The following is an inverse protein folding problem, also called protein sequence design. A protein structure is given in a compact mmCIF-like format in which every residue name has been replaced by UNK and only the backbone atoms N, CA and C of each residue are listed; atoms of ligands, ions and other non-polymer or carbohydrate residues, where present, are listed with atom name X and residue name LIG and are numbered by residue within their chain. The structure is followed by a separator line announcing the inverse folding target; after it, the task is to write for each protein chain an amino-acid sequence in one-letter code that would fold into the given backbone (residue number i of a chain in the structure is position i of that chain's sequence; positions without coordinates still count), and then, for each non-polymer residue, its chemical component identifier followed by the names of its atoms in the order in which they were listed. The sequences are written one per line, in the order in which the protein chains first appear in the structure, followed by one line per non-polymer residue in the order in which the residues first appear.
data_IF_766305395023
#
_entry.id   IF_766305395023
#
_cell.length_a   1.000
_cell.length_b   1.000
_cell.length_c   1.000
_cell.angle_alpha   90.00
_cell.angle_beta   90.00
_cell.angle_gamma   90.00
#
_symmetry.space_group_name_H-M   'P 1'
#
loop_
_entity.id
_entity.type
_entity.pdbx_description
1 polymer ?
#
# COMPACT_ATOMS: atom_id res chain seq x y z
N UNK A 1 -5.06 -1.73 -11.34
CA UNK A 1 -4.77 -1.13 -12.46
C UNK A 1 -6.44 -0.02 -12.65
N UNK A 2 -5.54 1.75 -12.27
CA UNK A 2 -6.18 2.54 -12.22
C UNK A 2 -6.11 3.31 -13.00
N UNK A 3 -5.68 3.44 -14.56
CA UNK A 3 -5.75 4.01 -15.48
C UNK A 3 -6.17 3.62 -16.36
N UNK A 4 -7.18 3.30 -17.24
CA UNK A 4 -7.59 3.21 -18.59
C UNK A 4 -6.88 2.41 -19.62
N UNK A 5 -5.75 2.82 -20.27
CA UNK A 5 -4.40 2.67 -20.39
C UNK A 5 -3.16 2.83 -19.53
N UNK A 6 -2.69 1.79 -19.08
CA UNK A 6 -2.06 1.46 -18.02
C UNK A 6 -0.23 1.88 -18.43
N UNK A 7 0.15 2.06 -19.98
CA UNK A 7 0.75 2.30 -20.41
C UNK A 7 0.95 3.68 -20.74
N UNK A 8 0.11 4.71 -20.71
CA UNK A 8 -0.10 5.94 -20.89
C UNK A 8 1.38 6.61 -20.27
N UNK A 9 1.48 7.95 -20.74
CA UNK A 9 2.41 8.90 -20.26
C UNK A 9 2.37 9.26 -18.90
N UNK A 10 0.89 9.89 -18.85
CA UNK A 10 0.11 10.19 -17.57
C UNK A 10 -0.02 8.61 -16.48
N UNK A 11 0.05 7.62 -16.66
CA UNK A 11 0.11 6.45 -15.78
C UNK A 11 1.78 6.13 -15.30
N UNK A 12 2.76 6.49 -16.26
CA UNK A 12 4.12 6.40 -16.27
C UNK A 12 4.35 7.71 -15.30
N UNK A 13 3.94 9.01 -15.20
CA UNK A 13 4.41 10.00 -14.64
C UNK A 13 3.59 10.07 -13.09
N UNK A 14 2.53 9.37 -12.87
CA UNK A 14 1.99 8.88 -11.51
C UNK A 14 2.21 8.07 -10.92
N UNK A 15 3.22 6.99 -11.32
CA UNK A 15 3.81 5.88 -10.89
C UNK A 15 5.28 6.25 -10.68
N UNK A 16 5.45 7.13 -11.05
CA UNK A 16 6.95 7.88 -10.87
C UNK A 16 6.82 9.16 -10.02
N UNK A 17 5.70 9.60 -9.89
CA UNK A 17 5.27 10.91 -8.73
C UNK A 17 4.98 9.81 -7.35
N UNK A 18 4.57 8.49 -7.58
CA UNK A 18 4.24 7.92 -6.30
C UNK A 18 5.49 7.31 -5.61
N UNK A 19 6.23 6.71 -6.44
CA UNK A 19 7.54 6.37 -6.23
C UNK A 19 8.47 7.22 -5.44
N UNK A 20 8.52 8.09 -6.34
CA UNK A 20 9.44 9.53 -5.82
C UNK A 20 9.04 9.58 -3.95
N UNK A 21 7.72 10.24 -3.92
CA UNK A 21 6.73 10.43 -2.82
C UNK A 21 6.73 9.32 -1.49
N UNK A 22 6.60 7.73 -1.97
CA UNK A 22 6.77 6.66 -1.20
C UNK A 22 8.52 7.19 -0.80
N UNK A 23 9.71 7.19 -1.75
CA UNK A 23 10.56 7.53 -1.37
C UNK A 23 10.79 8.69 -0.21
N UNK A 24 10.82 9.36 -0.43
CA UNK A 24 10.71 10.60 0.63
C UNK A 24 9.75 9.83 1.84
N UNK A 25 8.88 9.33 2.04
CA UNK A 25 8.12 9.47 3.52
C UNK A 25 8.78 8.55 3.81
N UNK A 26 9.35 7.22 3.60
CA UNK A 26 10.22 6.47 4.34
C UNK A 26 11.37 6.57 4.63
N UNK A 27 11.91 7.26 3.74
CA UNK A 27 12.99 8.40 4.27
C UNK A 27 12.76 8.94 5.82
N UNK A 28 11.88 9.93 5.42
CA UNK A 28 11.58 10.71 6.46
C UNK A 28 10.79 10.10 7.84
N UNK A 29 10.15 8.92 7.40
CA UNK A 29 10.30 8.04 8.81
C UNK A 29 11.28 7.14 9.48
N UNK A 30 12.10 7.16 8.40
CA UNK A 30 13.59 6.13 8.83
C UNK A 30 14.50 7.51 9.67
N UNK A 31 14.29 9.11 9.43
CA UNK A 31 14.97 9.98 9.91
C UNK A 31 14.41 10.31 11.57
N UNK A 32 12.45 10.67 11.45
CA UNK A 32 12.06 10.71 12.53
C UNK A 32 12.61 9.48 13.44
N UNK A 33 12.76 8.26 13.02
CA UNK A 33 13.21 7.20 14.10
C UNK A 33 14.85 7.42 14.74
N UNK A 34 15.45 8.04 13.83
CA UNK A 34 17.18 7.35 14.10
C UNK A 34 17.16 8.83 15.10
N UNK A 35 16.19 10.34 14.76
CA UNK A 35 16.39 11.63 15.68
C UNK A 35 15.54 10.87 16.95
N UNK A 36 14.90 10.25 17.33
CA UNK A 36 14.27 9.95 18.80
C UNK A 36 14.87 8.91 18.93
N UNK A 37 15.87 8.07 18.76
CA UNK A 37 16.45 7.17 19.46
C UNK A 37 16.00 6.00 19.46
N UNK A 38 14.31 6.24 19.29
CA UNK A 38 13.70 4.23 19.03
C UNK A 38 13.90 3.81 17.88
N UNK A 39 15.06 3.24 18.24
CA UNK A 39 15.55 2.05 17.69
C UNK A 39 14.39 0.88 17.33
N UNK A 40 13.83 0.83 18.43
CA UNK A 40 12.72 -0.51 18.41
C UNK A 40 13.08 -2.01 18.44
N UNK A 41 14.50 -2.47 18.80
CA UNK A 41 14.93 -3.22 18.74
C UNK A 41 15.44 -4.23 17.20
N UNK A 42 15.45 -3.08 16.37
CA UNK A 42 15.89 -3.72 15.18
C UNK A 42 17.05 -4.07 14.96
N UNK A 43 17.46 -5.04 14.16
CA UNK A 43 19.08 -5.16 14.38
C UNK A 43 19.54 -4.14 13.51
N UNK A 44 21.22 -3.86 13.94
CA UNK A 44 21.98 -2.84 13.14
C UNK A 44 21.77 -3.09 11.73
N UNK A 45 21.78 -4.24 11.49
CA UNK A 45 22.25 -4.63 9.88
C UNK A 45 20.88 -4.15 8.69
N UNK A 46 20.17 -3.94 9.25
CA UNK A 46 18.55 -3.25 8.70
C UNK A 46 19.24 -2.40 7.49
N UNK A 47 18.99 -2.91 6.62
CA UNK A 47 19.22 -1.68 4.97
C UNK A 47 18.52 -0.45 5.18
N UNK A 48 19.18 0.53 5.00
CA UNK A 48 18.81 2.60 5.09
C UNK A 48 19.90 3.25 5.66
N UNK A 49 19.65 4.22 5.83
CA UNK A 49 20.29 5.21 5.98
C UNK A 49 20.50 5.23 7.95
N UNK A 50 22.05 5.25 8.33
CA UNK A 50 22.29 5.12 9.53
C UNK A 50 22.67 6.84 10.04
N UNK A 51 22.84 7.62 9.05
CA UNK A 51 22.99 8.98 9.56
C UNK A 51 21.62 10.09 9.34
N UNK A 52 21.16 10.42 10.72
CA UNK A 52 19.80 11.20 10.33
C UNK A 52 19.90 12.64 9.39
N UNK A 53 20.95 13.36 9.20
CA UNK A 53 21.06 14.07 8.19
C UNK A 53 20.86 13.95 6.78
N UNK A 54 21.76 12.35 6.58
CA UNK A 54 21.62 11.81 5.44
C UNK A 54 20.08 11.43 5.12
N UNK A 55 19.69 11.04 5.79
CA UNK A 55 18.08 10.29 5.33
C UNK A 55 17.31 11.37 5.48
N UNK A 56 17.27 13.02 5.58
CA UNK A 56 16.95 14.05 6.29
C UNK A 56 16.89 14.44 4.52
N UNK A 57 18.24 14.63 4.02
CA UNK A 57 18.43 15.28 2.81
C UNK A 57 17.90 14.37 1.50
N UNK A 58 17.78 13.33 1.86
CA UNK A 58 17.23 12.04 0.94
C UNK A 58 15.56 12.73 0.60
N UNK A 59 15.03 12.39 1.49
CA UNK A 59 14.06 12.64 1.79
C UNK A 59 13.56 13.98 1.28
N UNK A 60 14.13 15.28 1.79
CA UNK A 60 13.79 16.41 0.90
C UNK A 60 13.95 16.64 -0.76
N UNK A 61 14.62 16.03 -0.99
CA UNK A 61 15.40 15.84 -2.51
C UNK A 61 14.34 14.79 -3.03
N UNK A 62 14.05 13.60 -2.74
CA UNK A 62 12.87 12.62 -3.08
C UNK A 62 11.42 13.42 -3.39
N UNK A 63 11.35 14.01 -2.30
CA UNK A 63 9.67 15.27 -1.88
C UNK A 63 9.77 16.06 -3.11
N UNK A 64 11.13 17.25 -3.19
CA UNK A 64 10.70 18.36 -4.43
C UNK A 64 11.19 17.04 -5.83
N UNK A 65 11.94 15.97 -5.92
CA UNK A 65 11.51 15.49 -7.07
C UNK A 65 9.87 15.33 -7.46
N UNK A 66 9.49 14.52 -6.46
CA UNK A 66 7.72 14.29 -7.03
C UNK A 66 7.42 15.81 -6.85
N UNK A 67 7.38 16.48 -6.32
CA UNK A 67 6.45 18.04 -6.39
C UNK A 67 7.13 17.96 -8.04
N UNK A 68 8.47 18.33 -8.59
CA UNK A 68 8.60 18.48 -9.89
C UNK A 68 7.66 17.64 -11.18
N UNK A 69 7.50 16.44 -10.37
CA UNK A 69 6.66 15.39 -11.52
C UNK A 69 5.16 15.87 -11.49
N UNK A 70 4.94 16.08 -10.03
CA UNK A 70 3.31 16.35 -10.08
C UNK A 70 2.85 17.31 -10.99
N UNK A 71 4.17 18.65 -11.47
CA UNK A 71 3.87 19.68 -12.11
C UNK A 71 3.28 19.52 -13.65
N UNK A 72 3.35 18.10 -14.18
CA UNK A 72 3.14 17.59 -15.63
C UNK A 72 1.49 17.24 -15.62
N UNK A 73 0.90 16.61 -14.25
CA UNK A 73 -0.58 16.47 -14.51
C UNK A 73 -1.27 17.12 -13.08
N UNK A 74 -0.92 18.35 -12.93
CA UNK A 74 -1.71 18.80 -11.64
C UNK A 74 -2.88 19.24 -12.16
N UNK A 75 -4.05 19.28 -10.75
CA UNK A 75 -4.97 20.26 -10.93
C UNK A 75 -5.08 20.29 -9.65
N UNK A 76 -6.09 21.53 -9.28
CA UNK A 76 -5.92 22.00 -8.01
C UNK A 76 -7.04 20.88 -6.87
N UNK A 77 -8.15 20.14 -7.66
CA UNK A 77 -8.74 18.59 -7.27
C UNK A 77 -7.62 17.88 -7.09
N UNK A 78 -6.68 17.39 -7.54
CA UNK A 78 -5.55 16.76 -7.50
C UNK A 78 -5.21 16.71 -5.92
N UNK A 79 -4.90 18.22 -6.10
CA UNK A 79 -3.88 19.15 -4.58
C UNK A 79 -4.77 18.84 -3.18
N UNK A 80 -5.95 18.93 -3.26
CA UNK A 80 -6.78 18.47 -2.22
C UNK A 80 -7.03 17.23 -1.74
N UNK A 81 -7.05 16.26 -3.14
CA UNK A 81 -7.24 15.10 -2.94
C UNK A 81 -6.13 14.39 -2.06
N UNK A 82 -4.91 14.63 -2.54
CA UNK A 82 -3.72 14.22 -2.19
C UNK A 82 -3.53 14.60 -0.71
N UNK A 83 -4.27 15.59 -0.08
CA UNK A 83 -4.08 16.02 1.66
C UNK A 83 -4.11 15.12 2.30
N UNK A 84 -5.36 14.02 2.56
CA UNK A 84 -5.26 12.98 3.32
C UNK A 84 -4.10 12.30 3.49
N UNK A 85 -3.72 11.83 2.18
CA UNK A 85 -2.48 10.82 2.21
C UNK A 85 -1.38 11.64 2.79
N UNK A 86 -0.82 12.62 2.76
CA UNK A 86 0.04 13.77 2.94
C UNK A 86 0.23 13.95 4.20
N UNK A 87 -1.26 14.09 4.82
CA UNK A 87 -1.58 14.33 6.43
C UNK A 87 -1.30 12.73 7.00
N UNK A 88 -1.87 11.76 6.65
CA UNK A 88 -1.28 10.36 7.15
C UNK A 88 0.17 10.81 7.13
N UNK A 89 0.60 10.23 6.10
CA UNK A 89 2.83 10.46 5.79
C UNK A 89 3.15 11.04 6.99
N UNK A 90 3.11 12.47 7.35
CA UNK A 90 3.53 13.17 8.20
C UNK A 90 3.26 13.01 9.35
N UNK A 91 1.97 12.85 10.02
CA UNK A 91 1.62 12.43 11.02
C UNK A 91 1.76 11.15 11.59
N UNK A 92 1.56 10.24 10.68
CA UNK A 92 1.88 8.63 11.35
C UNK A 92 3.15 8.58 11.68
N UNK A 93 4.76 8.83 11.47
CA UNK A 93 6.05 8.66 12.28
C UNK A 93 5.74 10.11 13.29
N UNK A 94 5.24 10.72 13.38
CA UNK A 94 5.10 11.77 14.30
C UNK A 94 5.17 11.15 15.47
N UNK A 95 5.60 10.65 16.76
CA UNK A 95 5.57 10.77 17.98
C UNK A 95 5.69 11.90 19.06
N UNK A 96 4.34 12.62 19.37
CA UNK A 96 4.84 13.58 19.91
C UNK A 96 4.91 13.19 21.14
N UNK A 97 6.48 13.71 21.64
CA UNK A 97 6.68 13.22 23.43
C UNK A 97 6.93 14.43 23.73
N UNK A 98 5.29 14.82 24.34
CA UNK A 98 4.66 15.69 25.88
C UNK A 98 5.15 15.13 26.92
N UNK A 99 5.65 15.23 27.99
CA UNK A 99 5.41 14.57 29.14
C UNK A 99 4.27 14.33 29.89
N UNK A 100 3.03 14.61 29.63
CA UNK A 100 1.78 15.05 30.17
C UNK A 100 0.74 14.66 29.58
N UNK A 101 0.78 13.85 28.33
CA UNK A 101 -0.50 13.22 27.61
C UNK A 101 -0.20 11.54 27.10
N UNK A 102 -1.61 11.12 27.60
CA UNK A 102 -1.42 9.50 26.73
C UNK A 102 -1.45 9.40 25.31
N UNK A 103 -1.10 10.71 24.40
CA UNK A 103 -1.07 10.27 23.21
C UNK A 103 0.07 9.82 22.52
N UNK A 104 0.00 8.47 22.50
CA UNK A 104 0.89 7.81 21.34
C UNK A 104 0.64 7.61 20.10
N UNK A 105 2.14 7.86 19.15
CA UNK A 105 1.87 8.12 18.01
C UNK A 105 0.79 6.98 17.53
N UNK A 106 -0.02 7.44 16.40
CA UNK A 106 -0.97 6.81 16.01
C UNK A 106 -0.46 5.36 15.16
N UNK A 107 0.27 5.40 15.08
CA UNK A 107 1.46 3.85 14.87
C UNK A 107 0.84 2.55 16.12
N UNK A 108 0.40 3.61 17.41
CA UNK A 108 0.29 2.69 18.69
C UNK A 108 -0.98 1.77 18.78
N UNK A 109 -1.89 2.42 17.86
CA UNK A 109 -3.50 2.04 17.99
C UNK A 109 -3.26 0.83 17.21
N UNK A 110 -3.47 -0.30 17.55
CA UNK A 110 -3.87 -1.33 17.11
C UNK A 110 -5.29 -1.23 16.09
N UNK A 111 -5.10 -2.06 15.22
CA UNK A 111 -6.43 -2.15 13.73
C UNK A 111 -6.29 -1.05 13.18
N UNK A 112 -5.64 0.10 13.52
CA UNK A 112 -5.70 1.76 13.05
C UNK A 112 -4.98 1.79 12.18
N UNK A 113 -3.55 1.13 12.84
CA UNK A 113 -2.29 1.20 11.70
C UNK A 113 -2.72 0.90 10.44
N UNK A 114 -3.22 -0.75 10.45
CA UNK A 114 -3.82 -1.37 9.15
C UNK A 114 -4.92 -0.24 8.16
N UNK A 115 -5.91 0.06 8.86
CA UNK A 115 -6.86 0.77 8.46
C UNK A 115 -5.95 2.01 7.69
N UNK A 116 -4.91 2.95 8.36
CA UNK A 116 -4.75 3.87 7.81
C UNK A 116 -3.80 3.36 6.60
N UNK A 117 -3.07 2.61 6.33
CA UNK A 117 -1.48 1.89 5.49
C UNK A 117 -2.96 1.63 4.11
N UNK A 118 -4.04 0.92 4.75
CA UNK A 118 -5.08 0.47 3.74
C UNK A 118 -5.71 1.09 2.77
N UNK A 119 -5.97 2.24 3.67
CA UNK A 119 -7.10 2.96 3.04
C UNK A 119 -5.99 3.82 2.44
N UNK A 120 -5.25 4.41 2.73
CA UNK A 120 -4.11 4.90 2.17
C UNK A 120 -3.49 4.75 0.46
N UNK A 121 -3.21 3.63 0.95
CA UNK A 121 -3.18 2.96 -0.51
C UNK A 121 -3.58 2.68 -1.78
N UNK A 122 -4.86 2.12 -0.97
CA UNK A 122 -6.48 2.31 -1.84
C UNK A 122 -6.85 3.56 -2.67
N UNK A 123 -6.13 4.50 -1.98
CA UNK A 123 -6.60 5.70 -2.17
C UNK A 123 -5.78 6.45 -3.06
N UNK A 124 -4.46 6.10 -2.75
CA UNK A 124 -2.99 6.59 -3.66
C UNK A 124 -3.31 5.50 -4.82
N UNK A 125 -3.46 4.07 -4.82
CA UNK A 125 -3.48 3.14 -6.21
C UNK A 125 -4.54 3.35 -6.97
N UNK A 126 -5.94 3.61 -6.58
CA UNK A 126 -7.25 3.98 -7.11
C UNK A 126 -7.89 5.37 -7.68
N UNK A 127 -8.38 5.77 -6.04
CA UNK A 127 -9.12 7.00 -6.30
C UNK A 127 -8.40 8.19 -6.45
N UNK A 128 -7.47 7.95 -6.56
CA UNK A 128 -5.94 9.56 -6.86
C UNK A 128 -6.40 9.37 -8.33
N UNK A 129 -5.98 8.35 -9.24
CA UNK A 129 -6.26 8.29 -10.60
C UNK A 129 -7.26 8.36 -10.98
N UNK A 130 -8.41 7.78 -10.76
CA UNK A 130 -9.83 7.65 -11.03
C UNK A 130 -10.51 9.51 -10.91
N UNK A 131 -10.10 10.34 -9.99
CA UNK A 131 -10.29 11.76 -9.46
C UNK A 131 -9.91 12.60 -10.39
N UNK A 132 -8.07 12.29 -11.03
CA UNK A 132 -7.14 12.87 -11.67
C UNK A 132 -8.15 13.48 -13.38
N UNK A 133 -8.99 11.63 -13.55
CA UNK A 133 -9.30 11.56 -15.13
C UNK A 133 -11.00 12.09 -15.19
N UNK A 134 -11.38 13.26 -14.02
CA UNK A 134 -12.14 13.41 -13.96
C UNK A 134 -13.96 12.59 -14.18
N UNK A 135 -13.50 11.18 -12.92
CA UNK A 135 -14.41 10.38 -13.51
C UNK A 135 -15.30 10.38 -11.90
N UNK A 136 -16.27 10.36 -11.79
CA UNK A 136 -17.28 10.59 -11.21
C UNK A 136 -17.39 9.74 -10.09
N UNK A 137 -18.05 10.70 -8.31
CA UNK A 137 -18.42 9.61 -7.28
C UNK A 137 -19.44 8.80 -7.94
N UNK A 138 -18.99 7.65 -8.31
CA UNK A 138 -20.26 6.90 -8.45
C UNK A 138 -20.29 5.37 -7.56
N UNK A 139 -21.44 4.82 -6.84
CA UNK A 139 -21.47 4.01 -6.56
C UNK A 139 -20.45 2.81 -6.80
N UNK A 140 -20.04 2.51 -7.78
CA UNK A 140 -18.90 1.81 -8.10
C UNK A 140 -17.76 2.33 -7.76
N UNK A 141 -17.52 3.86 -7.68
CA UNK A 141 -16.30 4.14 -7.12
C UNK A 141 -16.13 3.92 -5.72
N UNK A 142 -17.07 3.66 -4.90
CA UNK A 142 -17.24 4.04 -3.34
C UNK A 142 -16.78 2.35 -3.12
N UNK A 143 -17.54 1.64 -3.88
CA UNK A 143 -17.31 0.39 -3.57
C UNK A 143 -16.01 -0.26 -4.19
N UNK A 144 -15.68 -0.15 -5.18
CA UNK A 144 -14.10 -0.36 -5.59
C UNK A 144 -13.21 0.42 -4.63
N UNK A 145 -13.28 1.05 -4.21
CA UNK A 145 -12.28 1.74 -3.18
C UNK A 145 -12.58 0.88 -1.64
N UNK A 146 -13.77 0.80 -1.38
CA UNK A 146 -13.74 -0.20 -0.19
C UNK A 146 -13.17 -1.77 -0.37
N UNK A 147 -13.58 -1.97 -1.19
CA UNK A 147 -12.93 -3.53 -1.77
C UNK A 147 -11.16 -3.97 -1.56
N UNK A 148 -10.93 -2.42 -2.76
CA UNK A 148 -9.42 -2.29 -2.67
C UNK A 148 -8.57 -1.83 -1.95
N UNK A 149 -9.22 -0.91 -0.69
CA UNK A 149 -8.60 -1.36 0.83
C UNK A 149 -9.03 -2.70 1.39
N UNK A 150 -9.82 -3.41 1.39
CA UNK A 150 -9.53 -4.48 1.82
C UNK A 150 -8.60 -5.89 1.75
N UNK A 151 -8.48 -5.07 0.10
CA UNK A 151 -7.19 -6.26 -0.35
C UNK A 151 -5.79 -5.87 0.20
N UNK A 152 -5.67 -4.48 -0.22
CA UNK A 152 -4.20 -3.76 0.96
C UNK A 152 -4.26 -4.32 1.98
N UNK A 153 -4.90 -4.41 3.04
CA UNK A 153 -5.29 -4.90 4.33
C UNK A 153 -4.41 -6.20 4.34
N UNK A 154 -5.25 -7.10 3.13
CA UNK A 154 -4.93 -8.33 3.03
C UNK A 154 -3.45 -8.98 2.86
N UNK A 155 -2.95 -8.17 2.02
CA UNK A 155 -1.58 -8.00 0.95
C UNK A 155 -0.29 -7.44 2.23
N UNK A 156 -1.18 -6.56 3.10
CA UNK A 156 -0.36 -5.88 4.49
C UNK A 156 0.02 -6.58 5.19
N UNK A 157 -1.00 -7.68 5.60
CA UNK A 157 -0.75 -8.45 7.04
C UNK A 157 0.11 -9.63 7.26
N UNK A 158 0.51 -10.51 5.96
CA UNK A 158 1.93 -11.17 6.10
C UNK A 158 2.96 -10.48 6.69
N UNK A 159 3.09 -8.85 5.97
CA UNK A 159 4.41 -8.27 6.51
C UNK A 159 3.96 -8.06 8.36
N UNK A 160 3.12 -7.85 8.72
CA UNK A 160 2.76 -7.66 10.23
C UNK A 160 2.98 -9.28 10.74
N UNK A 161 3.31 -10.46 10.60
CA UNK A 161 2.97 -11.65 10.19
C UNK A 161 5.06 -11.28 10.63
N UNK A 162 5.62 -11.24 9.96
CA UNK A 162 6.95 -11.17 9.82
C UNK A 162 7.37 -10.22 10.86
N UNK A 163 6.96 -9.04 11.00
CA UNK A 163 7.73 -8.05 12.02
C UNK A 163 7.32 -8.28 13.55
N UNK A 164 6.76 -9.30 13.58
CA UNK A 164 5.86 -9.68 14.97
C UNK A 164 6.71 -10.36 15.94
N UNK A 165 8.16 -10.95 15.71
CA UNK A 165 9.34 -10.99 16.26
C UNK A 165 9.97 -9.91 17.32
N UNK A 166 10.17 -8.71 16.09
CA UNK A 166 10.88 -7.63 16.40
C UNK A 166 9.61 -6.23 17.09
N UNK A 167 8.71 -6.57 16.84
CA UNK A 167 7.53 -5.42 17.39
C UNK A 167 7.45 -5.83 19.02
N UNK A 168 7.43 -4.42 20.07
CA UNK A 168 7.28 -4.28 21.14
C UNK A 168 5.94 -5.16 21.09
N UNK A 169 5.17 -6.06 22.15
CA UNK A 169 4.41 -6.36 22.62
C UNK A 169 2.94 -5.44 23.09
N UNK A 170 3.25 -4.12 23.07
CA UNK A 170 2.03 -3.00 23.44
C UNK A 170 1.53 -2.17 22.13
N UNK A 171 2.23 -2.76 20.60
CA UNK A 171 1.56 -2.76 19.65
C UNK A 171 0.56 -3.11 19.01
N UNK A 172 0.32 -4.56 19.18
CA UNK A 172 -1.02 -5.60 19.40
C UNK A 172 -1.39 -5.11 17.83
N UNK A 173 -0.45 -5.59 17.17
CA UNK A 173 -0.59 -6.13 15.34
C UNK A 173 -1.71 -6.94 15.14
N UNK A 174 -2.45 -7.10 14.33
CA UNK A 174 -3.13 -8.47 14.37
C UNK A 174 -2.17 -9.65 14.71
N UNK A 175 -1.25 -10.23 14.03
CA UNK A 175 -0.73 -11.59 14.76
C UNK A 175 -0.54 -11.55 15.69
N UNK A 176 -0.35 -10.60 16.63
CA UNK A 176 -0.14 -10.27 18.29
C UNK A 176 -1.53 -10.59 19.23
N UNK A 177 -2.33 -10.31 18.07
CA UNK A 177 -3.89 -10.40 18.68
C UNK A 177 -5.12 -11.42 18.58
N UNK A 178 -4.75 -12.13 17.69
CA UNK A 178 -4.97 -13.48 17.32
C UNK A 178 -4.46 -14.44 16.60
N UNK A 179 -2.76 -14.23 16.54
CA UNK A 179 -1.93 -15.40 16.02
C UNK A 179 -2.17 -15.10 14.90
N UNK A 180 -0.70 -16.52 13.98
CA UNK A 180 -0.84 -16.46 12.86
C UNK A 180 -1.68 -17.10 12.10
N UNK A 181 -2.15 -17.85 12.48
CA UNK A 181 -2.95 -18.72 11.63
C UNK A 181 -4.41 -17.99 11.69
N UNK A 182 -4.91 -17.19 12.05
CA UNK A 182 -5.95 -16.41 12.14
C UNK A 182 -5.63 -15.31 11.55
N UNK A 183 -4.51 -14.48 11.54
CA UNK A 183 -4.18 -13.83 10.50
C UNK A 183 -3.73 -13.87 9.00
N UNK A 184 -3.30 -15.11 8.78
CA UNK A 184 -3.64 -15.67 7.51
C UNK A 184 -4.79 -15.91 6.68
N UNK A 185 -5.53 -16.72 7.44
CA UNK A 185 -6.98 -16.39 7.47
C UNK A 185 -8.04 -15.22 7.25
N UNK A 186 -7.78 -14.27 7.49
CA UNK A 186 -7.93 -12.65 7.93
C UNK A 186 -7.84 -12.48 6.52
N UNK A 187 -6.35 -12.56 5.90
CA UNK A 187 -5.57 -12.15 4.90
C UNK A 187 -5.81 -12.53 3.61
N UNK A 188 -6.48 -14.22 3.58
CA UNK A 188 -7.11 -14.84 2.20
C UNK A 188 -8.41 -14.46 2.41
N UNK A 189 -9.03 -13.68 3.18
CA UNK A 189 -10.89 -13.90 3.58
C UNK A 189 -10.73 -12.67 2.80
N UNK A 190 -10.09 -10.97 3.31
CA UNK A 190 -9.65 -10.06 2.04
C UNK A 190 -9.55 -10.38 0.53
N UNK A 191 -8.57 -11.19 0.08
CA UNK A 191 -8.29 -11.36 -0.81
C UNK A 191 -9.36 -11.85 -1.50
N UNK A 192 -10.45 -13.04 -0.95
CA UNK A 192 -11.31 -13.56 -1.43
C UNK A 192 -13.10 -12.40 -1.65
N UNK A 193 -12.94 -11.52 -0.49
CA UNK A 193 -13.85 -10.68 -0.89
C UNK A 193 -13.83 -9.17 -1.91
N UNK A 194 -12.46 -9.13 -2.32
CA UNK A 194 -12.30 -9.09 -3.83
C UNK A 194 -12.42 -9.62 -5.01
N UNK A 195 -12.35 -10.43 -5.13
CA UNK A 195 -12.57 -11.66 -5.95
C UNK A 195 -13.52 -11.61 -6.29
N UNK A 196 -14.54 -11.72 -5.10
CA UNK A 196 -16.33 -11.39 -5.43
C UNK A 196 -16.85 -9.95 -5.91
N UNK A 197 -16.05 -9.55 -5.70
CA UNK A 197 -16.04 -8.20 -6.04
C UNK A 197 -15.72 -8.08 -7.26
N UNK A 198 -14.68 -8.54 -7.95
CA UNK A 198 -13.89 -8.36 -9.30
C UNK A 198 -15.25 -9.54 -9.96
N UNK A 199 -16.14 -10.15 -9.60
CA UNK A 199 -16.79 -11.07 -10.37
C UNK A 199 -18.65 -9.98 -10.72
N UNK A 200 -18.27 -9.38 -9.87
CA UNK A 200 -19.72 -8.13 -9.49
C UNK A 200 -19.29 -7.45 -10.69
N UNK A 201 -17.87 -6.73 -10.47
CA UNK A 201 -18.05 -5.71 -11.34
C UNK A 201 -17.94 -6.11 -12.58
N UNK A 202 -17.41 -7.37 -13.18
CA UNK A 202 -17.77 -8.08 -14.69
C UNK A 202 -18.77 -8.06 -14.70
N UNK A 203 -19.88 -8.36 -14.50
CA UNK A 203 -21.23 -9.16 -14.51
C UNK A 203 -22.02 -7.42 -14.40
N UNK A 204 -21.72 -6.52 -13.63
CA UNK A 204 -22.66 -5.20 -13.61
C UNK A 204 -21.77 -3.92 -13.38
N UNK A 205 -20.86 -3.75 -13.47
CA UNK A 205 -20.48 -2.46 -14.35
C UNK A 205 -19.19 -2.60 -15.50
N UNK A 206 -19.43 -3.71 -16.43
CA UNK A 206 -18.80 -4.45 -17.65
C UNK A 206 -17.36 -3.99 -17.31
N UNK A 207 -16.88 -4.46 -16.33
CA UNK A 207 -15.68 -4.91 -16.03
C UNK A 207 -14.89 -5.81 -17.35
N UNK A 208 -13.48 -5.65 -18.18
CA UNK A 208 -13.35 -6.25 -19.38
C UNK A 208 -13.35 -7.72 -18.55
N UNK A 209 -13.10 -8.54 -19.35
CA UNK A 209 -12.77 -10.41 -19.70
C UNK A 209 -11.59 -10.19 -18.95
N UNK A 210 -10.47 -9.59 -19.73
CA UNK A 210 -9.02 -9.51 -19.46
C UNK A 210 -8.25 -9.14 -18.16
N UNK A 211 -9.53 -8.16 -17.35
CA UNK A 211 -9.28 -7.85 -16.66
C UNK A 211 -9.93 -8.72 -15.43
N UNK A 212 -10.56 -8.63 -15.70
CA UNK A 212 -11.46 -9.89 -14.39
C UNK A 212 -10.60 -11.17 -13.67
N UNK A 213 -10.54 -11.99 -15.68
CA UNK A 213 -9.57 -12.93 -15.49
C UNK A 213 -7.93 -12.29 -14.79
N UNK A 214 -7.44 -11.52 -15.05
CA UNK A 214 -6.11 -11.31 -14.61
C UNK A 214 -6.12 -11.01 -12.96
N UNK A 215 -7.16 -10.17 -12.20
CA UNK A 215 -6.97 -10.46 -11.32
C UNK A 215 -7.67 -11.96 -10.72
N UNK A 216 -8.58 -12.44 -10.77
CA UNK A 216 -8.92 -13.51 -10.38
C UNK A 216 -7.42 -14.40 -10.56
N UNK A 217 -6.86 -14.71 -11.61
CA UNK A 217 -6.03 -15.50 -11.41
C UNK A 217 -4.79 -14.91 -10.75
N UNK A 218 -4.22 -13.90 -10.72
CA UNK A 218 -3.51 -13.04 -9.46
C UNK A 218 -3.79 -13.47 -8.14
N UNK A 219 -4.88 -13.04 -7.78
CA UNK A 219 -5.16 -13.39 -6.27
C UNK A 219 -5.22 -14.99 -5.79
N UNK A 220 -5.72 -15.87 -6.96
CA UNK A 220 -5.56 -16.80 -6.45
C UNK A 220 -3.72 -17.19 -6.07
N UNK A 221 -2.83 -16.49 -7.14
CA UNK A 221 -1.88 -17.18 -7.16
C UNK A 221 -1.07 -15.93 -5.64
N UNK A 222 -1.47 -14.97 -5.35
CA UNK A 222 -1.33 -14.02 -4.18
C UNK A 222 -2.45 -15.13 -3.22
N UNK A 223 -3.04 -15.90 -2.58
CA UNK A 223 -3.72 -16.53 -2.00
C UNK A 223 -2.82 -17.63 -1.56
N UNK A 224 -2.15 -18.47 -2.35
CA UNK A 224 -1.34 -19.47 -2.54
C UNK A 224 -0.07 -18.68 -1.41
N UNK A 225 0.52 -17.73 -2.15
CA UNK A 225 1.83 -17.12 -1.51
C UNK A 225 1.46 -16.74 -0.42
N UNK A 226 0.60 -16.45 -0.08
CA UNK A 226 -0.05 -15.72 2.02
C UNK A 226 0.02 -16.95 2.58
N UNK A 227 -1.00 -18.19 2.24
CA UNK A 227 -0.57 -19.51 2.69
C UNK A 227 0.75 -19.93 2.77
N UNK A 228 1.28 -20.22 2.30
CA UNK A 228 2.87 -20.31 2.36
C UNK A 228 3.52 -19.71 3.56
N UNK A 229 2.89 -18.47 3.78
CA UNK A 229 3.59 -17.77 5.28
C UNK A 229 3.39 -18.64 6.17
N UNK A 230 2.58 -19.53 6.40
CA UNK A 230 2.49 -20.66 7.57
C UNK A 230 4.13 -21.16 7.56
N UNK A 231 4.53 -21.51 6.49
CA UNK A 231 5.99 -22.36 6.70
C UNK A 231 7.12 -21.38 6.39
N UNK A 232 6.69 -20.46 5.86
CA UNK A 232 8.15 -19.93 5.22
C UNK A 232 7.95 -17.86 5.68
N UNK A 233 8.54 -17.85 6.44
CA UNK A 233 8.29 -16.74 7.09
C UNK A 233 9.53 -16.06 6.69
N UNK A 234 10.48 -16.16 6.02
CA UNK A 234 11.70 -15.12 5.64
C UNK A 234 11.47 -14.25 4.96
N UNK A 235 12.65 -13.02 5.44
CA UNK A 235 12.22 -11.87 4.86
C UNK A 235 12.03 -11.84 3.33
N UNK A 236 12.80 -12.69 3.08
CA UNK A 236 13.00 -12.53 1.43
C UNK A 236 11.62 -13.23 0.99
N UNK A 237 11.22 -14.27 1.49
CA UNK A 237 9.72 -14.43 0.90
C UNK A 237 8.92 -13.92 0.91
N UNK A 238 8.15 -12.96 2.02
CA UNK A 238 7.67 -11.81 1.99
C UNK A 238 7.87 -10.70 1.39
N UNK A 239 8.99 -10.22 1.44
CA UNK A 239 9.21 -8.84 0.68
C UNK A 239 9.78 -9.17 -0.67
N UNK A 240 9.72 -10.45 -1.01
CA UNK A 240 9.87 -10.61 -2.68
C UNK A 240 8.37 -11.23 -3.13
N UNK A 241 7.88 -12.10 -2.89
CA UNK A 241 7.19 -12.83 -3.02
C UNK A 241 5.53 -12.02 -3.13
N UNK A 242 5.04 -12.10 -1.88
CA UNK A 242 3.85 -10.77 -1.14
C UNK A 242 3.39 -10.03 -1.48
N UNK A 243 4.99 -9.00 -2.35
CA UNK A 243 5.13 -7.64 -2.32
C UNK A 243 5.01 -7.54 -4.05
N UNK A 244 5.26 -8.88 -4.65
CA UNK A 244 5.19 -9.02 -6.21
C UNK A 244 3.62 -8.97 -6.49
N UNK A 245 2.74 -9.63 -6.12
CA UNK A 245 1.29 -9.78 -6.41
C UNK A 245 0.95 -9.12 -7.53
N UNK A 246 0.65 -7.54 -6.85
CA UNK A 246 0.40 -6.65 -7.40
C UNK A 246 0.85 -6.67 -9.22
N UNK A 247 2.18 -6.94 -9.10
CA UNK A 247 3.49 -7.13 -10.67
C UNK A 247 2.56 -8.14 -11.02
N UNK A 248 2.45 -9.17 -10.43
CA UNK A 248 1.97 -10.47 -11.39
C UNK A 248 0.58 -10.10 -12.07
N UNK A 249 0.03 -9.44 -10.92
CA UNK A 249 -1.76 -9.13 -11.82
C UNK A 249 -2.07 -8.26 -12.91
N UNK A 250 -0.58 -7.27 -13.20
CA UNK A 250 -0.37 -6.58 -14.22
C UNK A 250 0.60 -7.17 -14.85
N UNK A 251 1.35 -8.13 -14.69
CA UNK A 251 2.09 -9.10 -15.69
C UNK A 251 0.84 -9.59 -16.98
N UNK A 252 -0.42 -10.44 -15.79
CA UNK A 252 -1.30 -11.53 -16.46
C UNK A 252 -2.48 -10.56 -17.50
N UNK A 253 -2.26 -9.16 -16.64
CA UNK A 253 -3.43 -8.40 -17.63
C UNK A 253 -2.79 -8.48 -19.26
N UNK A 254 -1.37 -7.76 -18.97
CA UNK A 254 -0.58 -7.59 -20.35
C UNK A 254 -0.65 -8.92 -21.36
N UNK A 255 -0.73 -10.05 -20.74
CA UNK A 255 -0.70 -11.84 -21.65
C UNK A 255 -2.37 -11.68 -21.41
N UNK A 256 -3.22 -11.22 -21.08
CA UNK A 256 -4.39 -11.44 -21.30
C UNK A 256 -4.67 -10.48 -22.58
N UNK A 257 -4.59 -9.20 -22.41
CA UNK A 257 -5.22 -8.21 -23.64
C UNK A 257 -4.06 -8.67 -24.72
N UNK A 258 -3.07 -9.07 -24.71
CA UNK A 258 -2.25 -9.64 -26.05
C UNK A 258 -3.15 -10.92 -26.77
N UNK A 259 -3.84 -11.99 -25.64
CA UNK A 259 -4.36 -13.26 -25.95
C UNK A 259 -5.59 -12.77 -26.65
N UNK A 260 -6.17 -11.77 -26.08
CA UNK A 260 -7.66 -11.49 -26.92
C UNK A 260 -7.17 -10.66 -27.58
N UNK A 261 -6.49 -10.09 -28.32
CA UNK A 261 -6.13 -8.91 -29.43
C UNK A 261 -6.44 -7.90 -29.32
N UNK A 262 -6.37 -7.28 -27.75
CA UNK A 262 -6.83 -5.92 -26.97
C UNK A 262 -5.74 -5.12 -26.99
N UNK A 263 -5.29 -4.11 -27.99
CA UNK A 263 -4.11 -3.10 -28.31
C UNK A 263 -4.49 -1.91 -27.58
#
# INVERSE_FOLDING_TARGET
MSFPTPWSTEAYLYALFLLLATSSAYSYMRWVKIAQQNTGGQPSNVAGFKQPLAALIYSLFMGLASLYVLRWFYSWDLLIALAPAVVVAVLYPLAFPHPNRHFTSLRTIPMLKLLLISGTWAWLSFALPILHMDQIWTFYFYLELLFRTFLVAGLTIPFDIRDMDYDLSQMKTIPQLMGVEASLQLANFFLLLYQLWTIAAYFIWDLSLAQAVAWLVGLEIGAYLIRKVRHNRSEIYIGFWVEAIPIIVFILLLLAQWAWGIY
#
